data_IF_527451124620
#
_entry.id   IF_527451124620
#
_cell.length_a   1.000
_cell.length_b   1.000
_cell.length_c   1.000
_cell.angle_alpha   90.00
_cell.angle_beta   90.00
_cell.angle_gamma   90.00
#
_symmetry.space_group_name_H-M   'P 1'
#
loop_
_entity.id
_entity.type
_entity.pdbx_description
1 polymer ?
#
# COMPACT_ATOMS: atom_id res chain seq x y z
N UNK A 1 -6.59 2.16 9.25
CA UNK A 1 -7.17 1.74 8.38
C UNK A 1 -8.18 1.21 8.30
N UNK A 2 -8.90 1.29 7.19
CA UNK A 2 -10.45 0.99 7.48
C UNK A 2 -10.74 0.32 5.50
N UNK A 3 -11.75 -0.30 6.24
CA UNK A 3 -12.12 -1.18 4.54
C UNK A 3 -13.37 -1.39 4.64
N UNK A 4 -14.14 -0.97 3.85
CA UNK A 4 -15.37 -1.13 3.72
C UNK A 4 -16.05 -2.32 2.00
N UNK A 5 -16.39 -2.92 2.04
CA UNK A 5 -16.51 -3.70 0.94
C UNK A 5 -18.20 -4.92 1.16
N UNK A 6 -18.37 -4.54 -0.38
CA UNK A 6 -19.48 -5.30 -1.06
C UNK A 6 -19.28 -6.51 -1.67
N UNK A 7 -19.36 -7.41 -1.91
CA UNK A 7 -19.68 -8.56 -2.63
C UNK A 7 -20.46 -9.42 -2.92
N UNK A 8 -20.45 -9.83 -4.27
CA UNK A 8 -21.78 -10.85 -4.65
C UNK A 8 -20.55 -12.17 -5.16
N UNK A 9 -21.16 -13.08 -4.50
CA UNK A 9 -20.42 -14.65 -5.06
C UNK A 9 -21.81 -15.22 -5.34
N UNK A 10 -21.55 -15.78 -6.87
CA UNK A 10 -21.95 -17.19 -7.70
C UNK A 10 -21.77 -18.69 -7.28
N UNK A 11 -22.25 -19.64 -6.72
CA UNK A 11 -21.69 -21.40 -6.43
C UNK A 11 -22.46 -21.20 -7.32
N UNK A 12 -21.25 -22.39 -7.99
CA UNK A 12 -21.47 -23.76 -9.33
C UNK A 12 -21.72 -24.77 -8.67
N UNK A 13 -22.35 -25.53 -10.04
CA UNK A 13 -22.98 -26.62 -8.98
C UNK A 13 -23.45 -27.38 -8.21
N UNK A 14 -24.08 -28.40 -8.53
CA UNK A 14 -25.09 -28.89 -7.23
C UNK A 14 -24.20 -29.17 -5.94
N UNK A 15 -22.58 -29.63 -5.95
CA UNK A 15 -22.16 -29.30 -4.55
C UNK A 15 -21.83 -27.91 -4.03
N UNK A 16 -22.37 -26.84 -4.31
CA UNK A 16 -22.15 -25.55 -4.34
C UNK A 16 -20.23 -25.49 -3.41
N UNK A 17 -19.69 -26.26 -3.82
CA UNK A 17 -17.54 -26.24 -3.53
C UNK A 17 -17.42 -25.34 -4.22
N UNK A 18 -17.30 -25.05 -5.46
CA UNK A 18 -16.73 -24.09 -6.11
C UNK A 18 -17.79 -22.52 -6.42
N UNK A 19 -16.99 -21.68 -6.45
CA UNK A 19 -17.89 -20.31 -6.60
C UNK A 19 -16.78 -18.93 -7.11
N UNK A 20 -17.68 -18.32 -7.83
CA UNK A 20 -16.61 -17.02 -7.95
C UNK A 20 -17.20 -15.55 -7.60
N UNK A 21 -16.75 -15.06 -6.82
CA UNK A 21 -17.19 -13.66 -6.14
C UNK A 21 -16.45 -12.45 -7.37
N UNK A 22 -17.17 -11.57 -7.13
CA UNK A 22 -16.99 -9.93 -7.63
C UNK A 22 -17.16 -9.05 -6.28
N UNK A 23 -16.42 -7.96 -6.09
CA UNK A 23 -16.75 -7.16 -5.03
C UNK A 23 -16.43 -5.90 -5.60
N UNK A 24 -16.75 -5.02 -4.66
CA UNK A 24 -16.44 -3.64 -4.73
C UNK A 24 -15.97 -3.03 -3.42
N UNK A 25 -14.78 -2.67 -3.13
CA UNK A 25 -13.90 -2.11 -1.79
C UNK A 25 -13.22 -0.78 -1.71
N UNK A 26 -14.10 -0.02 -1.02
CA UNK A 26 -13.56 1.04 -0.50
C UNK A 26 -12.56 0.93 0.85
N UNK A 27 -11.06 1.23 0.47
CA UNK A 27 -9.81 0.48 1.57
C UNK A 27 -9.52 2.20 1.67
N UNK A 28 -8.77 2.66 2.72
CA UNK A 28 -7.92 3.15 3.49
C UNK A 28 -6.75 2.13 3.66
N UNK A 29 -5.31 2.58 3.54
CA UNK A 29 -3.94 1.90 3.52
C UNK A 29 -3.35 3.27 3.83
N UNK A 30 -2.56 2.96 5.26
CA UNK A 30 -1.84 3.98 5.57
C UNK A 30 -0.48 3.39 6.54
N UNK A 31 0.62 4.20 6.36
CA UNK A 31 2.26 3.15 6.69
C UNK A 31 2.62 4.29 6.99
N UNK A 32 3.45 4.03 8.47
CA UNK A 32 4.26 5.48 8.85
C UNK A 32 5.52 4.39 8.99
N UNK A 33 6.88 4.84 8.66
CA UNK A 33 8.25 4.06 9.01
C UNK A 33 9.06 4.66 8.98
N UNK A 34 10.02 4.72 9.63
CA UNK A 34 11.61 5.37 9.78
C UNK A 34 12.53 4.61 9.77
N UNK A 35 13.97 4.59 8.98
CA UNK A 35 15.08 4.26 8.91
C UNK A 35 16.02 5.03 8.94
N UNK A 36 17.36 4.37 8.92
CA UNK A 36 18.49 5.19 8.91
C UNK A 36 18.81 4.65 7.13
N UNK A 37 19.23 5.88 6.50
CA UNK A 37 19.95 5.41 5.25
C UNK A 37 21.13 6.44 4.71
N UNK A 38 21.95 5.61 3.82
CA UNK A 38 23.16 5.97 3.58
C UNK A 38 23.36 6.51 2.16
N UNK A 39 23.53 7.50 1.31
CA UNK A 39 24.23 8.01 -0.10
C UNK A 39 22.73 8.14 -0.60
N UNK A 40 21.28 8.01 -0.41
CA UNK A 40 19.94 7.75 -0.72
C UNK A 40 19.62 8.69 -1.55
N UNK A 41 19.34 8.91 -2.61
CA UNK A 41 19.19 9.58 -3.65
C UNK A 41 17.72 9.99 -3.29
N UNK A 42 17.18 11.61 -3.25
CA UNK A 42 16.27 11.96 -2.57
C UNK A 42 16.26 13.37 -2.83
N UNK A 43 14.88 14.01 -3.14
CA UNK A 43 14.92 15.42 -3.05
C UNK A 43 13.91 15.83 -1.66
N UNK A 44 14.64 17.12 -0.82
CA UNK A 44 14.26 17.41 0.05
C UNK A 44 13.73 18.65 0.06
N UNK A 45 12.41 19.50 0.92
CA UNK A 45 12.10 20.65 1.26
C UNK A 45 12.75 21.65 1.97
N UNK A 46 13.40 22.24 1.95
CA UNK A 46 14.61 23.17 2.96
C UNK A 46 14.32 24.61 2.76
N UNK A 47 13.70 25.15 3.89
CA UNK A 47 12.98 26.81 3.85
C UNK A 47 11.99 27.14 2.86
N UNK A 48 11.37 26.09 2.28
CA UNK A 48 10.66 26.26 0.39
C UNK A 48 11.58 26.11 -0.78
N UNK A 49 12.30 25.90 -0.75
CA UNK A 49 13.52 25.44 -1.38
C UNK A 49 13.53 24.06 -1.87
N UNK A 50 13.26 23.20 -3.48
CA UNK A 50 14.04 22.08 -3.81
C UNK A 50 15.43 22.15 -3.88
N UNK A 51 16.00 20.48 -3.02
CA UNK A 51 17.19 20.56 -3.00
C UNK A 51 17.59 18.68 -3.22
N UNK A 52 17.98 18.21 -4.23
CA UNK A 52 18.11 17.27 -4.71
C UNK A 52 19.32 16.94 -4.37
N UNK A 53 19.63 15.59 -3.70
CA UNK A 53 20.85 14.87 -3.60
C UNK A 53 21.17 13.58 -2.89
N UNK A 54 22.06 13.39 -2.32
CA UNK A 54 22.21 12.37 -1.63
C UNK A 54 21.88 12.47 -0.25
N UNK A 55 20.87 11.77 0.42
CA UNK A 55 21.10 11.80 1.88
C UNK A 55 21.27 10.77 2.52
N UNK A 56 22.35 11.16 4.11
CA UNK A 56 22.35 9.84 4.91
C UNK A 56 21.90 10.60 6.58
N UNK A 57 21.37 9.73 6.70
CA UNK A 57 20.61 9.93 8.52
C UNK A 57 19.34 9.35 8.23
N UNK A 58 18.40 10.08 9.30
CA UNK A 58 17.25 9.35 9.24
C UNK A 58 16.27 9.98 8.34
N UNK A 59 15.21 8.99 7.62
CA UNK A 59 14.05 9.02 7.11
C UNK A 59 12.68 8.47 7.73
N UNK A 60 12.29 9.69 7.92
CA UNK A 60 10.64 9.21 8.67
C UNK A 60 9.73 9.51 7.01
N UNK A 61 8.85 8.34 6.86
CA UNK A 61 8.14 8.25 5.70
C UNK A 61 6.34 7.51 6.32
N UNK A 62 5.52 8.79 5.92
CA UNK A 62 4.11 9.18 5.53
C UNK A 62 3.50 8.36 4.60
N UNK A 63 3.14 7.25 4.43
CA UNK A 63 2.32 6.72 3.13
C UNK A 63 0.71 6.93 3.89
N UNK A 64 0.10 7.26 2.89
CA UNK A 64 -1.25 7.19 3.05
C UNK A 64 -2.38 6.94 1.84
N UNK A 65 -3.43 5.96 1.58
CA UNK A 65 -4.10 5.95 0.40
C UNK A 65 -5.48 5.47 0.66
N UNK A 66 -6.45 6.18 -0.46
CA UNK A 66 -7.47 6.03 -0.42
C UNK A 66 -7.77 5.35 -1.85
N UNK A 67 -8.51 3.75 -1.88
CA UNK A 67 -8.66 3.67 -2.93
C UNK A 67 -9.69 2.81 -3.11
N UNK A 68 -10.44 2.82 -4.33
CA UNK A 68 -11.12 1.88 -4.67
C UNK A 68 -11.51 0.78 -5.66
N UNK A 69 -11.01 -0.76 -5.03
CA UNK A 69 -10.66 -1.83 -5.50
C UNK A 69 -11.76 -2.84 -5.85
N UNK A 70 -11.38 -3.40 -7.19
CA UNK A 70 -12.49 -4.44 -7.64
C UNK A 70 -11.57 -5.67 -7.56
N UNK A 71 -12.00 -6.29 -6.48
CA UNK A 71 -11.51 -7.71 -6.10
C UNK A 71 -12.26 -9.30 -7.39
N UNK A 72 -11.24 -9.27 -8.26
CA UNK A 72 -12.22 -10.86 -8.81
C UNK A 72 -11.65 -12.08 -8.06
N UNK A 73 -12.38 -13.39 -7.29
CA UNK A 73 -11.85 -14.14 -6.80
C UNK A 73 -12.29 -15.61 -6.89
N UNK A 74 -11.80 -16.46 -7.03
CA UNK A 74 -12.36 -18.18 -7.15
C UNK A 74 -12.52 -18.03 -5.53
N UNK A 75 -13.37 -18.98 -5.44
CA UNK A 75 -13.60 -19.56 -3.99
C UNK A 75 -14.11 -21.15 -3.84
N UNK A 76 -13.27 -21.47 -3.27
CA UNK A 76 -13.72 -23.02 -2.54
C UNK A 76 -13.76 -23.34 -0.91
N UNK A 77 -15.08 -23.93 -0.83
CA UNK A 77 -15.43 -24.22 0.40
C UNK A 77 -14.59 -25.45 0.75
N UNK A 78 -13.92 -25.57 1.45
CA UNK A 78 -12.90 -26.55 2.36
C UNK A 78 -13.82 -27.37 3.46
N UNK A 79 -14.67 -26.49 3.83
CA UNK A 79 -15.79 -27.35 5.14
C UNK A 79 -16.88 -26.61 5.07
N UNK A 80 -18.20 -27.10 5.77
CA UNK A 80 -19.06 -26.11 6.09
C UNK A 80 -19.18 -24.71 6.32
N UNK A 81 -17.74 -24.67 7.25
CA UNK A 81 -17.40 -22.95 8.06
C UNK A 81 -16.65 -22.46 7.30
N UNK A 82 -15.71 -23.22 6.42
CA UNK A 82 -14.58 -22.58 5.76
C UNK A 82 -14.64 -22.37 4.40
N UNK A 83 -14.29 -21.05 3.64
CA UNK A 83 -13.94 -20.83 2.48
C UNK A 83 -12.37 -20.30 2.33
N UNK A 84 -11.90 -20.93 1.72
CA UNK A 84 -10.83 -20.00 0.84
C UNK A 84 -11.15 -18.83 -0.61
N UNK A 85 -10.21 -18.70 -0.83
CA UNK A 85 -10.48 -17.35 -2.33
C UNK A 85 -8.93 -17.15 -2.15
N UNK A 86 -8.93 -16.95 -3.72
CA UNK A 86 -7.82 -17.02 -4.34
C UNK A 86 -8.46 -15.85 -6.17
N UNK A 87 -7.59 -14.90 -5.95
CA UNK A 87 -7.69 -14.44 -7.20
C UNK A 87 -6.71 -13.14 -7.59
N UNK A 88 -7.19 -12.22 -8.24
CA UNK A 88 -6.86 -11.12 -8.44
C UNK A 88 -7.55 -9.63 -7.97
N UNK A 89 -6.90 -8.84 -8.36
CA UNK A 89 -7.77 -7.08 -8.05
C UNK A 89 -7.02 -6.11 -8.70
N UNK A 90 -8.12 -5.72 -9.27
CA UNK A 90 -7.45 -4.19 -9.59
C UNK A 90 -8.01 -2.69 -8.56
N UNK A 91 -7.10 -1.92 -8.59
CA UNK A 91 -7.68 -0.56 -7.56
C UNK A 91 -7.03 0.28 -7.88
N UNK A 92 -8.22 1.34 -7.95
CA UNK A 92 -7.82 3.37 -8.48
C UNK A 92 -7.62 3.85 -7.01
N UNK A 93 -6.78 4.84 -7.20
CA UNK A 93 -6.12 5.17 -5.83
C UNK A 93 -7.45 6.56 -6.12
N UNK A 94 -7.74 7.35 -5.28
CA UNK A 94 -8.25 7.90 -5.43
C UNK A 94 -8.18 9.37 -4.71
N UNK A 95 -7.56 9.34 -3.12
CA UNK A 95 -6.48 10.43 -2.25
C UNK A 95 -5.26 9.01 -2.35
N UNK A 96 -4.16 10.26 -2.47
CA UNK A 96 -2.47 9.57 -2.33
C UNK A 96 -1.76 10.68 -1.11
N UNK A 97 -0.91 10.07 -0.35
CA UNK A 97 -0.65 11.15 -0.22
C UNK A 97 1.11 10.54 0.29
N UNK A 98 2.33 10.83 -0.37
CA UNK A 98 3.87 9.82 0.12
C UNK A 98 4.55 11.39 0.61
N UNK A 99 4.70 11.52 1.85
CA UNK A 99 5.31 12.93 2.63
C UNK A 99 6.52 12.29 3.91
N UNK A 100 7.25 13.07 4.13
CA UNK A 100 7.85 12.70 5.78
C UNK A 100 8.87 13.77 5.55
N UNK A 101 9.46 13.76 6.17
CA UNK A 101 11.04 14.39 6.96
C UNK A 101 11.89 13.88 7.06
N UNK A 102 13.42 14.30 6.93
CA UNK A 102 14.53 13.80 7.37
C UNK A 102 15.47 14.62 8.37
N UNK A 103 16.31 13.74 9.48
CA UNK A 103 16.55 14.33 10.40
C UNK A 103 18.19 13.17 10.83
N UNK A 104 18.46 14.39 11.56
CA UNK A 104 19.92 13.74 12.23
C UNK A 104 20.82 12.83 11.02
N UNK A 105 21.57 14.12 10.38
CA UNK A 105 21.92 13.61 8.71
C UNK A 105 22.18 14.69 7.78
N UNK A 106 22.45 14.31 6.61
CA UNK A 106 23.20 15.43 5.89
C UNK A 106 22.79 15.21 4.42
N UNK A 107 22.51 16.02 3.66
CA UNK A 107 22.51 15.84 2.35
C UNK A 107 23.42 16.24 1.79
N UNK A 108 24.21 15.83 0.74
CA UNK A 108 24.98 16.32 -0.34
C UNK A 108 24.45 16.53 -2.03
N UNK A 109 24.56 17.83 -2.31
CA UNK A 109 23.88 18.58 -3.05
C UNK A 109 24.08 17.96 -4.66
N UNK A 110 23.15 17.71 -5.24
CA UNK A 110 23.43 17.07 -6.70
C UNK A 110 24.14 15.85 -6.78
N UNK A 111 25.41 15.67 -6.18
CA UNK A 111 26.42 14.44 -6.59
C UNK A 111 26.46 13.70 -4.86
N UNK A 112 27.44 12.80 -4.69
CA UNK A 112 27.48 12.01 -3.26
C UNK A 112 28.79 13.15 -3.00
N UNK A 113 29.89 13.96 -3.83
CA UNK A 113 30.73 14.68 -3.39
C UNK A 113 30.08 15.96 -3.13
N UNK A 114 28.80 15.95 -3.40
CA UNK A 114 28.80 17.86 -3.43
C UNK A 114 28.56 18.05 -2.05
N UNK A 115 28.31 19.73 -2.25
CA UNK A 115 27.98 20.46 -0.74
C UNK A 115 26.83 19.70 0.04
N UNK A 116 27.78 20.25 1.18
CA UNK A 116 26.89 19.18 2.30
C UNK A 116 26.40 20.05 3.00
N UNK A 117 24.95 19.90 3.36
CA UNK A 117 23.96 20.41 4.08
C UNK A 117 23.81 19.57 5.39
N UNK A 118 23.79 20.44 6.42
CA UNK A 118 23.74 19.18 7.47
C UNK A 118 22.25 19.32 8.44
N UNK A 119 21.83 18.73 8.81
CA UNK A 119 20.58 18.58 9.46
C UNK A 119 20.91 18.33 10.61
N UNK A 120 20.92 18.53 11.84
CA UNK A 120 21.44 18.20 13.48
C UNK A 120 21.00 18.59 14.15
N UNK A 121 20.56 19.08 15.82
CA UNK A 121 20.10 19.73 16.59
C UNK A 121 19.03 19.85 16.69
N UNK A 122 17.73 18.92 15.82
CA UNK A 122 16.96 18.96 15.95
C UNK A 122 16.26 19.76 14.56
N UNK A 123 17.13 20.17 13.53
CA UNK A 123 16.75 20.85 12.28
C UNK A 123 16.52 19.82 11.34
N UNK A 124 14.88 19.86 10.73
CA UNK A 124 14.61 18.91 9.53
C UNK A 124 14.39 19.41 8.28
N UNK A 125 14.45 18.54 7.32
CA UNK A 125 13.64 19.10 6.42
C UNK A 125 12.20 17.86 5.49
N UNK A 126 11.72 18.57 5.01
CA UNK A 126 10.30 17.69 4.37
C UNK A 126 10.43 17.56 3.35
N UNK A 127 9.97 16.35 2.58
CA UNK A 127 9.81 16.00 1.47
C UNK A 127 8.26 15.30 0.89
N UNK A 128 7.71 15.57 -0.46
CA UNK A 128 6.53 15.37 -0.77
C UNK A 128 6.39 14.43 -2.27
N UNK A 129 5.95 13.53 -2.32
CA UNK A 129 5.79 13.13 -4.17
C UNK A 129 4.57 12.30 -4.24
N UNK A 130 3.55 12.89 -3.61
CA UNK A 130 2.23 12.52 -3.95
C UNK A 130 1.88 12.50 -5.15
N UNK A 131 2.48 13.49 -5.91
CA UNK A 131 2.53 13.42 -7.20
C UNK A 131 3.06 12.30 -8.48
N UNK A 132 4.20 11.61 -7.76
CA UNK A 132 4.95 10.57 -8.20
C UNK A 132 4.06 9.57 -8.48
N UNK A 133 3.60 8.97 -7.38
CA UNK A 133 2.31 8.11 -6.78
C UNK A 133 1.63 7.35 -8.20
N UNK A 134 1.39 6.32 -8.40
CA UNK A 134 0.56 5.88 -9.28
C UNK A 134 -0.41 5.59 -9.43
N UNK A 135 -1.44 6.36 -9.69
CA UNK A 135 -3.05 5.79 -9.53
C UNK A 135 -3.60 4.81 -9.81
N UNK A 136 -3.00 3.90 -10.76
CA UNK A 136 -3.91 2.56 -10.70
C UNK A 136 -2.84 1.13 -9.93
N UNK A 137 -3.30 0.67 -9.17
CA UNK A 137 -2.99 -0.70 -8.81
C UNK A 137 -3.69 -2.30 -9.32
N UNK A 138 -2.51 -3.48 -9.56
CA UNK A 138 -3.10 -4.42 -9.71
C UNK A 138 -2.07 -5.43 -9.09
N UNK A 139 -2.98 -6.72 -8.39
CA UNK A 139 -1.72 -7.62 -7.95
C UNK A 139 -3.11 -8.97 -8.01
N UNK A 140 -2.44 -9.74 -7.13
CA UNK A 140 -3.13 -11.14 -6.80
C UNK A 140 -3.77 -10.61 -5.10
N UNK A 141 -4.68 -11.33 -4.45
CA UNK A 141 -5.61 -11.51 -3.46
C UNK A 141 -5.66 -12.91 -2.89
N UNK A 142 -5.46 -13.29 -1.91
CA UNK A 142 -5.62 -14.76 -0.98
C UNK A 142 -6.46 -14.46 0.03
N UNK A 143 -6.84 -15.39 0.30
CA UNK A 143 -7.45 -15.14 2.14
C UNK A 143 -8.51 -16.33 2.03
N UNK A 144 -9.17 -15.87 3.73
CA UNK A 144 -10.23 -17.61 4.31
C UNK A 144 -11.12 -16.62 4.87
N UNK A 145 -12.33 -17.17 4.82
CA UNK A 145 -13.55 -16.87 5.52
C UNK A 145 -13.91 -17.75 6.48
N UNK A 146 -14.15 -17.46 7.63
CA UNK A 146 -15.08 -18.51 8.06
C UNK A 146 -16.08 -17.90 8.78
N UNK A 147 -17.54 -18.66 8.71
CA UNK A 147 -18.29 -18.72 9.07
C UNK A 147 -18.62 -19.07 10.37
N UNK A 148 -18.31 -17.48 11.22
CA UNK A 148 -18.96 -17.85 12.67
C UNK A 148 -20.22 -18.18 13.34
N UNK A 149 -21.33 -17.35 12.64
CA UNK A 149 -22.72 -17.84 12.70
C UNK A 149 -23.45 -18.15 11.43
N UNK A 150 -24.75 -17.86 11.64
CA UNK A 150 -26.03 -17.74 10.78
C UNK A 150 -25.23 -17.12 9.61
N UNK A 151 -25.49 -15.47 9.61
CA UNK A 151 -25.06 -14.50 8.75
C UNK A 151 -23.72 -13.50 8.96
N UNK A 152 -23.11 -14.47 9.87
CA UNK A 152 -21.49 -13.59 10.35
C UNK A 152 -20.21 -14.48 10.06
N UNK A 153 -19.43 -13.72 9.36
CA UNK A 153 -18.25 -14.13 8.56
C UNK A 153 -16.76 -13.77 9.61
N UNK A 154 -15.88 -14.08 9.80
CA UNK A 154 -14.41 -13.33 10.04
C UNK A 154 -13.73 -13.68 8.71
N UNK A 155 -12.87 -12.97 8.42
CA UNK A 155 -12.20 -12.65 7.14
C UNK A 155 -11.17 -12.30 7.11
N UNK A 156 -10.08 -12.75 6.52
CA UNK A 156 -8.52 -12.49 6.37
C UNK A 156 -8.09 -12.79 4.86
N UNK A 157 -7.60 -11.91 4.69
CA UNK A 157 -7.19 -11.31 3.34
C UNK A 157 -5.81 -11.08 3.10
N UNK A 158 -5.06 -11.47 2.38
CA UNK A 158 -3.44 -10.75 1.84
C UNK A 158 -3.57 -10.40 0.27
N UNK A 159 -3.48 -9.08 0.27
CA UNK A 159 -3.07 -8.88 -0.92
C UNK A 159 -1.72 -8.60 -1.13
N UNK A 160 -1.42 -8.80 -2.89
CA UNK A 160 0.45 -8.52 -2.97
C UNK A 160 -0.27 -7.93 -4.40
N UNK A 161 0.49 -6.23 -3.96
CA UNK A 161 0.46 -5.58 -5.71
C UNK A 161 1.53 -6.34 -6.49
N UNK A 162 1.33 -5.93 -7.82
CA UNK A 162 2.48 -6.33 -8.50
C UNK A 162 3.36 -5.41 -9.62
N UNK A 163 2.63 -4.17 -9.26
CA UNK A 163 3.20 -3.13 -9.83
C UNK A 163 3.99 -2.26 -8.49
N UNK A 164 4.89 -0.95 -8.97
CA UNK A 164 5.69 -0.08 -7.93
C UNK A 164 4.67 0.70 -7.88
N UNK A 165 4.68 1.50 -6.59
CA UNK A 165 3.55 2.50 -6.32
C UNK A 165 4.17 3.68 -6.98
N UNK A 166 5.09 4.24 -7.52
CA UNK A 166 5.32 5.38 -8.11
C UNK A 166 5.45 5.41 -9.49
N UNK A 167 5.58 6.33 -9.98
CA UNK A 167 5.16 6.30 -11.85
C UNK A 167 6.64 5.74 -12.63
N UNK A 168 6.50 5.77 -13.14
CA UNK A 168 8.10 4.83 -13.95
C UNK A 168 8.75 6.01 -14.54
N UNK A 169 8.66 7.24 -14.46
CA UNK A 169 8.93 8.46 -14.67
C UNK A 169 9.62 9.02 -13.70
N UNK A 170 9.63 8.55 -12.47
CA UNK A 170 10.00 9.20 -11.14
C UNK A 170 11.52 7.99 -11.05
N UNK A 171 12.43 9.16 -10.77
CA UNK A 171 13.89 8.35 -10.89
C UNK A 171 14.66 8.89 -9.31
N UNK A 172 14.06 9.86 -8.64
CA UNK A 172 14.38 10.11 -7.28
C UNK A 172 14.47 9.02 -5.94
N UNK A 173 13.53 7.77 -6.39
CA UNK A 173 13.54 6.71 -5.52
C UNK A 173 14.04 5.65 -6.65
N UNK A 174 15.17 4.86 -5.99
CA UNK A 174 15.85 3.67 -7.19
C UNK A 174 15.79 2.61 -6.89
N UNK A 175 14.63 2.06 -6.15
CA UNK A 175 13.99 0.83 -5.69
C UNK A 175 12.23 0.80 -6.21
N UNK A 176 11.99 -0.20 -6.48
CA UNK A 176 10.42 -0.35 -6.51
C UNK A 176 9.99 -0.68 -5.07
N UNK A 177 8.49 -0.48 -4.70
CA UNK A 177 8.15 -0.59 -3.72
C UNK A 177 6.31 -1.37 -4.00
N UNK A 178 6.08 -3.13 -3.47
CA UNK A 178 5.34 -3.43 -4.25
C UNK A 178 4.44 -3.34 -2.67
N UNK A 179 3.42 -3.15 -2.72
CA UNK A 179 2.66 -3.09 -1.44
C UNK A 179 1.64 -4.17 -1.38
N UNK A 180 2.51 -5.27 0.30
CA UNK A 180 1.16 -6.01 0.65
C UNK A 180 0.99 -5.62 2.13
N UNK A 181 -0.47 -6.15 1.97
CA UNK A 181 -1.38 -5.90 2.73
C UNK A 181 -2.37 -6.71 3.27
N UNK A 182 -2.31 -7.18 4.57
CA UNK A 182 -3.02 -8.13 5.49
C UNK A 182 -4.37 -7.25 6.17
N UNK A 183 -5.97 -7.78 5.41
CA UNK A 183 -6.76 -7.43 6.05
C UNK A 183 -7.65 -8.23 7.08
N UNK A 184 -7.65 -7.65 8.09
CA UNK A 184 -8.73 -8.59 8.77
C UNK A 184 -9.91 -7.68 8.98
N UNK A 185 -11.39 -9.03 9.35
CA UNK A 185 -12.32 -8.13 8.96
C UNK A 185 -13.42 -9.03 9.63
N UNK A 186 -14.81 -8.59 9.69
CA UNK A 186 -16.05 -9.12 9.39
C UNK A 186 -17.01 -8.95 8.62
N UNK A 187 -17.96 -10.20 8.18
CA UNK A 187 -19.06 -10.32 6.96
C UNK A 187 -20.36 -10.23 7.71
N UNK A 188 -21.23 -9.51 7.28
CA UNK A 188 -22.09 -10.08 7.04
C UNK A 188 -22.86 -10.47 5.85
N UNK A 189 -23.55 -11.79 5.78
CA UNK A 189 -24.21 -12.68 4.89
C UNK A 189 -25.77 -12.14 4.84
N UNK A 190 -26.48 -12.15 3.60
CA UNK A 190 -27.49 -12.10 3.54
C UNK A 190 -28.37 -13.60 2.91
#
# INVERSE_FOLDING_TARGET
>A
NGTLEGTVTHWWGNSKKWGTSVGLKLETKGMKTGATVKNYSMEIIDGGSRVAGYWTGFVHTKNYSGMLTVPVLANYRIAPRWTIKAGAYASYLIDKEFSGYVSDGYLREGTPIGQKLEFTDGKTATYNFDNNLRSFQWGFMAGASWKAFRHFSLNADLSWGMNDIFKKDFKTITFDLYPIYLNLGFGYQF
#
